data_IF_918666764473
#
_entry.id   IF_918666764473
#
_cell.length_a   1.000
_cell.length_b   1.000
_cell.length_c   1.000
_cell.angle_alpha   90.00
_cell.angle_beta   90.00
_cell.angle_gamma   90.00
#
_symmetry.space_group_name_H-M   'P 1'
#
loop_
_entity.id
_entity.type
_entity.pdbx_description
1 polymer ?
#
# COMPACT_ATOMS: atom_id res chain seq x y z
N UNK A 1 -2.91 -8.39 1.31
CA UNK A 1 -3.27 -7.04 2.37
C UNK A 1 -4.54 -7.47 3.10
N UNK A 2 -4.80 -9.10 2.93
CA UNK A 2 -5.91 -9.69 3.75
C UNK A 2 -6.03 -9.01 5.39
N UNK A 3 -5.25 -9.33 5.69
CA UNK A 3 -4.73 -8.47 7.72
C UNK A 3 -5.29 -6.90 7.36
N UNK A 4 -5.56 -6.62 6.10
CA UNK A 4 -5.95 -4.37 5.86
C UNK A 4 -7.16 -4.99 5.63
N UNK A 5 -8.20 -5.96 5.32
CA UNK A 5 -9.45 -6.13 4.44
C UNK A 5 -9.39 -5.77 3.52
N UNK A 6 -8.31 -5.77 2.40
CA UNK A 6 -8.29 -6.50 0.94
C UNK A 6 -7.53 -7.71 0.67
N UNK A 7 -8.81 -8.15 0.18
CA UNK A 7 -8.70 -9.37 -0.75
C UNK A 7 -8.61 -9.64 -1.55
N UNK A 8 -8.13 -10.98 -2.92
CA UNK A 8 -7.87 -11.02 -4.00
C UNK A 8 -9.52 -10.91 -4.53
N UNK A 9 -9.10 -10.73 -5.73
CA UNK A 9 -10.39 -10.22 -6.46
C UNK A 9 -11.33 -8.32 -5.77
N UNK A 10 -10.95 -7.79 -5.27
CA UNK A 10 -11.44 -6.89 -4.83
C UNK A 10 -11.11 -5.88 -5.76
N UNK A 11 -11.78 -4.49 -6.03
CA UNK A 11 -11.62 -3.16 -6.55
C UNK A 11 -11.13 -2.13 -5.65
N UNK A 12 -9.97 -1.67 -6.21
CA UNK A 12 -9.20 -1.02 -5.44
C UNK A 12 -9.46 0.58 -6.07
N UNK A 13 -10.14 1.77 -4.79
CA UNK A 13 -10.51 3.07 -5.38
C UNK A 13 -8.96 3.71 -5.16
N UNK A 14 -8.05 4.44 -5.87
CA UNK A 14 -7.14 4.81 -5.30
C UNK A 14 -7.20 6.67 -5.97
N UNK A 15 -6.71 7.34 -4.90
CA UNK A 15 -6.43 8.91 -5.69
C UNK A 15 -5.24 9.23 -5.74
N UNK A 16 -4.61 10.04 -6.37
CA UNK A 16 -3.36 10.36 -6.91
C UNK A 16 -2.66 11.64 -6.63
N UNK A 17 -3.78 12.31 -6.45
CA UNK A 17 -3.97 14.21 -5.82
C UNK A 17 -3.63 14.02 -4.58
N UNK A 18 -3.79 13.04 -3.80
CA UNK A 18 -3.38 12.85 -2.27
C UNK A 18 -1.89 12.80 -1.83
N UNK A 19 -1.63 13.56 -0.94
CA UNK A 19 -0.07 13.37 -0.43
C UNK A 19 -0.42 12.03 1.00
N UNK A 20 0.95 11.12 0.64
CA UNK A 20 0.84 10.16 1.67
C UNK A 20 0.83 10.40 2.54
N UNK A 21 0.18 9.71 4.12
CA UNK A 21 0.32 9.95 5.10
C UNK A 21 0.92 8.60 5.71
N UNK A 22 1.42 8.43 7.29
CA UNK A 22 1.47 7.40 8.20
C UNK A 22 0.13 6.88 8.50
N UNK A 23 -0.03 5.41 8.32
CA UNK A 23 -1.10 5.01 8.24
C UNK A 23 -1.74 4.56 7.79
N UNK A 24 -1.53 4.98 6.10
CA UNK A 24 -2.37 4.89 5.05
C UNK A 24 -1.83 3.70 4.23
N UNK A 25 -2.93 2.99 3.29
CA UNK A 25 -2.31 2.09 2.32
C UNK A 25 -2.46 3.02 1.23
N UNK A 26 -1.02 2.33 0.64
CA UNK A 26 -1.11 2.85 -0.46
C UNK A 26 -0.61 1.97 -1.11
N UNK A 27 -0.86 2.59 -3.10
CA UNK A 27 -0.10 1.78 -4.27
C UNK A 27 1.64 2.42 -4.53
N UNK A 28 2.41 1.79 -3.85
CA UNK A 28 3.68 1.60 -4.46
C UNK A 28 4.27 1.01 -5.32
N UNK A 29 4.91 1.78 -6.73
CA UNK A 29 5.44 1.61 -7.74
C UNK A 29 6.94 0.82 -7.31
N UNK A 30 7.30 -0.16 -7.10
CA UNK A 30 8.70 -0.69 -6.82
C UNK A 30 9.32 -1.08 -8.35
N UNK A 31 10.64 -1.07 -8.54
CA UNK A 31 10.92 -0.84 -10.12
C UNK A 31 10.04 -1.55 -11.30
N UNK A 32 9.40 -0.64 -11.46
CA UNK A 32 7.88 -1.08 -12.11
C UNK A 32 6.56 -1.67 -12.16
N UNK A 33 6.59 -2.24 -11.00
CA UNK A 33 5.87 -3.30 -10.33
C UNK A 33 4.97 -2.70 -9.57
N UNK A 34 3.89 -2.60 -9.56
CA UNK A 34 2.86 -2.16 -8.26
C UNK A 34 2.51 -3.01 -7.37
N UNK A 35 2.69 -2.48 -6.45
CA UNK A 35 2.15 -3.10 -4.86
C UNK A 35 1.61 -2.58 -3.83
N UNK A 36 0.70 -3.18 -2.75
CA UNK A 36 -0.32 -2.58 -2.11
C UNK A 36 0.57 -2.66 -0.39
N UNK A 37 1.05 -1.46 -0.03
CA UNK A 37 1.89 -1.55 1.58
C UNK A 37 0.91 -0.50 2.24
N UNK A 38 1.53 -0.52 3.71
CA UNK A 38 0.77 0.29 4.49
C UNK A 38 2.26 1.26 5.15
N UNK A 39 1.88 2.59 4.74
CA UNK A 39 3.13 3.43 4.66
C UNK A 39 2.90 3.71 6.50
N UNK A 40 4.58 3.88 6.52
CA UNK A 40 4.90 3.89 8.21
C UNK A 40 5.54 4.36 8.41
N UNK A 41 5.47 5.76 9.47
CA UNK A 41 6.93 6.70 9.87
C UNK A 41 7.43 5.83 11.18
N UNK A 42 9.42 5.80 10.96
CA UNK A 42 9.85 5.27 11.64
C UNK A 42 10.97 5.69 11.63
N UNK A 43 11.33 6.33 12.87
CA UNK A 43 12.43 6.55 12.98
C UNK A 43 13.07 8.08 12.24
N UNK A 44 11.62 8.55 11.96
CA UNK A 44 11.55 10.67 11.30
C UNK A 44 11.72 9.84 9.81
N UNK A 45 11.61 8.37 9.28
CA UNK A 45 11.54 8.23 7.78
C UNK A 45 10.54 7.49 7.50
N UNK A 46 10.20 7.64 6.22
CA UNK A 46 8.57 6.81 5.52
C UNK A 46 9.22 5.34 5.65
N UNK A 47 8.56 4.52 5.73
CA UNK A 47 8.58 2.72 5.05
C UNK A 47 8.03 2.13 4.57
N UNK A 48 7.77 1.26 3.83
CA UNK A 48 6.53 0.39 2.97
C UNK A 48 6.58 -0.65 4.20
N UNK A 49 5.20 -1.48 5.13
CA UNK A 49 5.36 -2.55 5.24
C UNK A 49 3.75 -2.80 4.29
N UNK A 50 4.30 -4.50 4.55
CA UNK A 50 3.14 -5.48 4.07
C UNK A 50 2.40 -6.03 5.02
N UNK A 51 1.32 -6.01 4.95
CA UNK A 51 0.23 -6.86 5.80
C UNK A 51 0.78 -8.46 6.22
N UNK A 52 1.76 -8.69 5.63
CA UNK A 52 2.24 -10.30 6.43
C UNK A 52 3.59 -9.93 6.77
N UNK A 53 3.67 -11.02 7.77
CA UNK A 53 4.97 -10.81 8.96
C UNK A 53 6.39 -11.59 8.01
N UNK A 54 5.93 -12.18 7.31
CA UNK A 54 7.14 -12.95 6.05
C UNK A 54 8.35 -12.09 5.30
N UNK A 55 7.56 -10.72 5.17
CA UNK A 55 7.97 -9.72 4.63
C UNK A 55 8.73 -8.34 4.95
N UNK A 56 9.85 -8.57 5.31
CA UNK A 56 10.69 -6.95 5.93
C UNK A 56 9.83 -5.48 5.96
N UNK A 57 9.80 -4.45 6.50
CA UNK A 57 9.50 -3.02 6.11
C UNK A 57 11.04 -3.04 5.16
N UNK A 58 10.13 -1.92 3.74
CA UNK A 58 11.07 -1.40 2.82
C UNK A 58 10.89 0.19 3.17
N UNK A 59 12.13 0.88 3.37
CA UNK A 59 12.69 2.38 3.31
C UNK A 59 12.40 2.90 2.69
N UNK A 60 11.67 3.77 2.04
CA UNK A 60 11.32 4.47 1.00
C UNK A 60 12.72 4.99 0.53
N UNK A 61 13.76 5.54 0.69
CA UNK A 61 14.92 6.37 0.45
C UNK A 61 15.90 5.35 0.30
N UNK A 62 15.93 4.03 0.61
CA UNK A 62 16.99 3.28 0.62
C UNK A 62 16.53 2.27 -0.70
N UNK A 63 15.24 2.63 -1.71
CA UNK A 63 14.96 2.00 -2.87
C UNK A 63 15.27 2.87 -4.23
N UNK A 64 15.84 2.31 -4.54
CA UNK A 64 16.00 3.58 -6.32
C UNK A 64 14.82 2.74 -7.03
N UNK A 65 14.23 3.84 -7.59
CA UNK A 65 13.24 4.07 -8.47
C UNK A 65 11.80 3.93 -7.46
N UNK A 66 11.63 3.26 -6.01
CA UNK A 66 10.50 3.70 -5.60
C UNK A 66 9.49 4.97 -5.39
N UNK A 67 8.41 4.45 -5.73
CA UNK A 67 8.00 5.76 -5.44
C UNK A 67 6.26 5.48 -5.02
N UNK A 68 5.60 6.50 -3.97
CA UNK A 68 4.54 5.94 -3.78
C UNK A 68 3.61 6.81 -5.25
N UNK A 69 2.66 5.60 -5.65
CA UNK A 69 1.88 6.26 -6.85
C UNK A 69 0.78 6.93 -6.87
N UNK A 70 -0.10 6.49 -5.59
CA UNK A 70 -1.45 6.80 -5.27
C UNK A 70 -1.83 6.44 -3.70
N UNK A 71 -2.74 6.76 -3.15
CA UNK A 71 -2.78 6.72 -1.69
C UNK A 71 -4.89 5.58 -2.25
N UNK A 72 -4.82 4.39 -1.43
CA UNK A 72 -6.17 3.48 -1.11
C UNK A 72 -6.86 4.41 -0.13
N UNK A 73 -8.24 4.61 -0.99
CA UNK A 73 -9.60 5.03 -0.36
C UNK A 73 -10.36 3.90 0.16
N UNK A 74 -10.76 3.39 -0.82
CA UNK A 74 -12.12 2.70 -0.83
C UNK A 74 -12.03 1.18 -1.21
N UNK A 75 -12.15 0.26 -1.18
CA UNK A 75 -12.18 -1.52 -0.84
C UNK A 75 -13.39 -1.65 -1.48
N UNK A 76 -13.74 -1.99 -2.93
CA UNK A 76 -15.48 -2.56 -2.86
C UNK A 76 -15.21 -4.19 -3.50
N UNK A 77 -15.85 -4.38 -2.54
CA UNK A 77 -16.26 -6.05 -3.26
C UNK A 77 -17.14 -6.64 -3.58
N UNK A 78 -17.30 -7.41 -4.90
CA UNK A 78 -18.36 -7.96 -5.38
C UNK A 78 -18.65 -9.02 -4.31
N UNK A 79 -20.17 -9.07 -3.39
CA UNK A 79 -20.36 -10.30 -2.54
C UNK A 79 -20.88 -11.24 -3.88
N UNK A 80 -20.52 -12.54 -3.88
CA UNK A 80 -21.37 -13.56 -4.46
C UNK A 80 -22.20 -13.77 -4.04
N UNK A 81 -23.29 -14.09 -4.19
CA UNK A 81 -24.72 -15.07 -4.26
C UNK A 81 -24.29 -16.01 -3.22
N UNK A 82 -24.65 -16.70 -1.89
CA UNK A 82 -24.56 -18.04 -1.28
C UNK A 82 -24.58 -19.12 -2.70
#
# INVERSE_FOLDING_TARGET
MQAAGIDHGDLLIVDRGLEPRPGQIVVACLDGCFTLKRLVAHQGRLRLEAAHPAYPPLELDCLEGARIWAVALHVVRTLKAP
#
